data_IF_219586043664
#
_entry.id   IF_219586043664
#
_cell.length_a   1.000
_cell.length_b   1.000
_cell.length_c   1.000
_cell.angle_alpha   90.00
_cell.angle_beta   90.00
_cell.angle_gamma   90.00
#
_symmetry.space_group_name_H-M   'P 1'
#
loop_
_entity.id
_entity.type
_entity.pdbx_description
1 polymer ?
#
# COMPACT_ATOMS: atom_id res chain seq x y z
N UNK A 1 -3.75 -10.09 10.33
CA UNK A 1 -4.87 -10.89 10.76
C UNK A 1 -4.85 -11.61 9.73
N UNK A 2 -5.57 -12.76 9.91
CA UNK A 2 -6.30 -13.92 8.88
C UNK A 2 -7.51 -13.51 8.68
N UNK A 3 -7.76 -13.90 7.39
CA UNK A 3 -9.54 -13.81 6.70
C UNK A 3 -9.69 -15.32 6.46
N UNK A 4 -8.96 -16.05 6.17
CA UNK A 4 -8.81 -17.63 5.90
C UNK A 4 -7.51 -18.38 6.28
N UNK A 5 -7.63 -19.74 6.19
CA UNK A 5 -6.21 -20.58 6.45
C UNK A 5 -5.20 -20.19 5.43
N UNK A 6 -4.50 -19.92 6.13
CA UNK A 6 -3.06 -19.22 5.49
C UNK A 6 -3.00 -17.88 4.44
N UNK A 7 -4.49 -17.58 4.83
CA UNK A 7 -4.59 -15.87 3.78
C UNK A 7 -5.00 -15.20 5.09
N UNK A 8 -3.50 -14.14 4.76
CA UNK A 8 -3.83 -12.48 5.64
C UNK A 8 -4.38 -11.98 5.36
N UNK A 9 -4.78 -10.65 5.56
CA UNK A 9 -5.08 -9.69 5.02
C UNK A 9 -4.23 -8.79 4.11
N UNK A 10 -2.95 -9.25 4.38
CA UNK A 10 -2.08 -8.28 3.61
C UNK A 10 -1.56 -9.72 2.49
N UNK A 11 -1.97 -10.51 2.36
CA UNK A 11 -2.57 -11.15 0.88
C UNK A 11 -3.63 -10.83 0.14
N UNK A 12 -4.31 -10.42 0.24
CA UNK A 12 -5.98 -9.86 -0.08
C UNK A 12 -5.49 -8.46 -0.76
N UNK A 13 -4.66 -7.50 -0.21
CA UNK A 13 -3.92 -6.23 -0.32
C UNK A 13 -2.90 -6.93 -1.61
N UNK A 14 -2.04 -7.43 -1.36
CA UNK A 14 -1.01 -8.47 -2.70
C UNK A 14 -1.93 -8.43 -3.86
N UNK A 15 -2.57 -9.07 -3.34
CA UNK A 15 -3.98 -9.56 -4.76
C UNK A 15 -4.63 -8.53 -5.19
N UNK A 16 -5.13 -7.55 -4.74
CA UNK A 16 -5.69 -6.49 -5.36
C UNK A 16 -4.37 -5.68 -6.23
N UNK A 17 -3.53 -5.63 -5.77
CA UNK A 17 -2.51 -5.01 -6.34
C UNK A 17 -1.87 -5.85 -8.01
N UNK A 18 -2.05 -7.27 -7.56
CA UNK A 18 -1.75 -8.05 -8.89
C UNK A 18 -2.92 -7.85 -9.73
N UNK A 19 -4.54 -8.06 -9.24
CA UNK A 19 -5.57 -7.61 -10.19
C UNK A 19 -5.65 -6.90 -11.03
N UNK A 20 -5.15 -5.21 -10.48
CA UNK A 20 -4.45 -4.00 -10.35
C UNK A 20 -3.80 -4.13 -12.06
N UNK A 21 -2.82 -4.96 -11.90
CA UNK A 21 -1.92 -5.37 -13.16
C UNK A 21 -0.56 -4.49 -13.07
N UNK A 22 -0.15 -4.37 -11.05
CA UNK A 22 0.96 -3.84 -10.97
C UNK A 22 2.34 -4.70 -11.38
N UNK A 23 3.02 -4.42 -12.06
CA UNK A 23 4.47 -5.08 -12.01
C UNK A 23 5.22 -5.04 -10.73
N UNK A 24 5.37 -4.54 -9.92
CA UNK A 24 6.24 -4.92 -8.95
C UNK A 24 5.13 -4.57 -7.50
N UNK A 25 5.58 -4.70 -6.31
CA UNK A 25 4.72 -4.34 -5.29
C UNK A 25 5.73 -3.83 -4.45
N UNK A 26 5.31 -2.90 -3.65
CA UNK A 26 5.93 -2.13 -2.28
C UNK A 26 5.54 -1.83 -1.10
N UNK A 27 5.99 -2.59 0.00
CA UNK A 27 5.36 -3.13 1.26
C UNK A 27 6.50 -1.96 2.13
N UNK A 28 5.66 -1.21 3.08
CA UNK A 28 6.29 -0.19 4.00
C UNK A 28 6.14 -0.83 5.05
N UNK A 29 6.87 -1.26 5.63
CA UNK A 29 6.78 -1.78 6.99
C UNK A 29 7.94 -0.87 7.77
N UNK A 30 7.51 -1.32 9.37
CA UNK A 30 8.01 -1.56 10.22
C UNK A 30 10.11 -2.43 10.33
N UNK A 31 10.95 -1.92 10.38
CA UNK A 31 11.52 -2.95 9.87
C UNK A 31 11.61 -3.94 10.80
N UNK A 32 11.63 -4.27 12.16
CA UNK A 32 11.43 -5.07 13.12
C UNK A 32 10.84 -6.36 13.08
N UNK A 33 9.35 -5.73 12.31
CA UNK A 33 8.70 -6.78 12.19
C UNK A 33 8.63 -7.06 10.38
N UNK A 34 9.45 -6.69 9.38
CA UNK A 34 10.34 -6.76 7.93
C UNK A 34 10.25 -8.40 8.19
N UNK A 35 11.39 -8.91 8.61
CA UNK A 35 11.75 -10.22 8.55
C UNK A 35 10.81 -11.42 8.35
N UNK A 36 10.16 -11.13 9.47
CA UNK A 36 8.59 -11.84 9.76
C UNK A 36 7.30 -11.76 8.36
N UNK A 37 7.28 -10.67 7.95
CA UNK A 37 6.75 -10.27 6.82
C UNK A 37 7.12 -11.04 5.67
N UNK A 38 8.32 -11.46 5.58
CA UNK A 38 9.18 -11.73 4.36
C UNK A 38 8.87 -12.95 4.40
N UNK A 39 9.12 -13.93 5.51
CA UNK A 39 9.21 -15.19 5.55
C UNK A 39 7.40 -15.65 5.25
N UNK A 40 6.34 -14.88 5.43
CA UNK A 40 5.19 -15.31 5.60
C UNK A 40 4.62 -14.37 4.62
N UNK A 41 4.47 -13.88 3.59
CA UNK A 41 4.60 -13.35 2.64
C UNK A 41 5.11 -14.10 1.21
N UNK A 42 6.56 -13.89 1.05
CA UNK A 42 7.39 -13.99 0.28
C UNK A 42 7.74 -12.89 -0.34
N UNK A 43 8.77 -13.16 -1.27
CA UNK A 43 9.50 -12.77 -2.51
C UNK A 43 8.86 -11.76 -3.60
N UNK A 44 7.70 -12.67 -4.13
CA UNK A 44 7.09 -12.53 -5.25
C UNK A 44 5.45 -13.18 -5.36
N UNK A 45 4.82 -13.08 -6.07
CA UNK A 45 3.23 -13.17 -6.17
C UNK A 45 3.23 -13.39 -7.97
N UNK A 46 2.87 -14.55 -8.28
CA UNK A 46 1.90 -14.72 -9.45
C UNK A 46 0.90 -13.92 -9.90
N UNK A 47 1.14 -13.69 -11.36
CA UNK A 47 0.10 -12.71 -12.00
C UNK A 47 -1.43 -13.75 -11.76
N UNK A 48 -2.48 -13.43 -11.27
CA UNK A 48 -3.39 -14.09 -11.21
C UNK A 48 -4.16 -14.53 -12.68
N UNK A 49 -4.04 -13.71 -13.34
CA UNK A 49 -4.67 -13.79 -14.69
C UNK A 49 -3.95 -14.28 -15.49
N UNK A 50 -2.55 -14.39 -15.63
CA UNK A 50 -1.99 -14.78 -16.59
C UNK A 50 -1.41 -16.61 -16.23
N UNK A 51 -1.35 -16.48 -15.10
CA UNK A 51 -1.09 -17.62 -14.11
C UNK A 51 -2.34 -18.96 -14.87
N UNK A 52 -3.85 -18.33 -14.54
CA UNK A 52 -4.75 -19.25 -15.01
C UNK A 52 -4.56 -19.26 -16.78
N UNK A 53 -4.45 -18.43 -17.36
CA UNK A 53 -4.14 -18.60 -18.60
C UNK A 53 -2.57 -19.43 -18.92
N UNK A 54 -1.94 -19.10 -18.19
CA UNK A 54 -0.63 -20.30 -19.16
C UNK A 54 -1.14 -21.93 -17.79
N UNK A 55 -1.90 -22.19 -17.22
CA UNK A 55 -2.29 -23.55 -17.20
C UNK A 55 -3.35 -24.27 -18.52
N UNK A 56 -3.56 -23.26 -19.40
CA UNK A 56 -4.18 -23.88 -20.74
C UNK A 56 -3.42 -24.18 -21.96
N UNK A 57 -3.21 -25.49 -21.95
CA UNK A 57 -2.45 -25.71 -23.22
C UNK A 57 -2.56 -25.19 -24.32
N UNK A 58 -3.63 -24.00 -24.68
CA UNK A 58 -4.09 -23.84 -25.89
C UNK A 58 -3.65 -22.52 -25.60
N UNK A 59 -3.43 -22.02 -25.01
CA UNK A 59 -2.45 -20.55 -24.13
C UNK A 59 -1.33 -20.66 -24.20
N UNK A 60 -0.46 -20.11 -24.84
CA UNK A 60 1.02 -20.47 -24.79
C UNK A 60 1.47 -18.61 -23.42
N UNK A 61 0.48 -18.91 -22.46
CA UNK A 61 0.85 -17.32 -21.78
C UNK A 61 1.88 -17.91 -20.69
N UNK A 62 3.00 -17.22 -20.58
CA UNK A 62 4.27 -17.32 -19.49
C UNK A 62 3.38 -16.58 -18.38
N UNK A 63 3.83 -17.50 -16.87
CA UNK A 63 3.12 -16.99 -15.87
C UNK A 63 4.00 -16.32 -15.24
N UNK A 64 3.61 -14.84 -14.91
CA UNK A 64 4.18 -13.77 -15.04
C UNK A 64 4.91 -13.50 -13.75
N UNK A 65 5.70 -13.48 -13.11
CA UNK A 65 5.86 -12.90 -11.63
C UNK A 65 6.12 -11.72 -11.26
N UNK A 66 5.81 -11.14 -10.15
CA UNK A 66 5.35 -9.94 -9.59
C UNK A 66 6.15 -9.94 -8.36
N UNK A 67 7.37 -9.03 -8.32
CA UNK A 67 8.51 -9.36 -6.95
C UNK A 67 7.30 -8.10 -6.03
N UNK A 68 7.87 -8.73 -4.93
CA UNK A 68 7.53 -7.75 -3.76
C UNK A 68 8.98 -7.11 -3.24
N UNK A 69 8.63 -5.99 -2.99
CA UNK A 69 9.66 -4.92 -2.34
C UNK A 69 9.54 -4.73 -0.91
N UNK A 70 10.07 -4.86 -0.03
CA UNK A 70 10.08 -4.25 1.35
C UNK A 70 10.74 -3.02 1.21
N UNK A 71 9.98 -1.93 2.15
CA UNK A 71 10.74 -0.64 2.35
C UNK A 71 10.56 -0.29 3.70
N UNK A 72 11.03 1.00 4.53
CA UNK A 72 10.88 1.41 5.68
C UNK A 72 10.87 3.20 5.90
N UNK A 73 10.16 3.66 6.33
CA UNK A 73 10.78 5.47 6.49
C UNK A 73 11.94 5.13 6.96
N UNK A 74 12.53 6.70 6.10
CA UNK A 74 13.47 6.84 6.48
C UNK A 74 13.78 7.27 8.35
N UNK A 75 14.44 6.81 8.94
CA UNK A 75 15.00 7.12 10.09
C UNK A 75 15.16 8.68 10.51
N UNK A 76 15.31 9.60 9.72
CA UNK A 76 15.15 11.38 10.12
C UNK A 76 13.60 11.71 10.18
N UNK A 77 12.48 10.65 9.10
CA UNK A 77 10.87 10.97 9.15
C UNK A 77 10.41 10.02 10.52
N UNK A 78 11.15 8.99 11.11
CA UNK A 78 10.07 8.65 12.43
C UNK A 78 10.16 9.02 13.33
N UNK A 79 9.03 8.96 14.10
CA UNK A 79 8.72 9.78 14.92
C UNK A 79 8.09 11.21 14.69
N UNK A 80 8.64 11.58 13.49
CA UNK A 80 7.80 13.01 12.96
C UNK A 80 7.29 13.17 11.53
N UNK A 81 7.20 12.16 11.47
CA UNK A 81 6.29 12.19 10.10
C UNK A 81 5.47 11.03 9.48
N UNK A 82 5.84 9.93 10.68
CA UNK A 82 5.13 8.49 10.09
C UNK A 82 3.82 7.71 10.29
N UNK A 83 2.89 9.06 9.82
CA UNK A 83 1.45 8.51 9.70
C UNK A 83 1.41 7.42 8.52
N UNK A 84 0.41 7.25 8.52
CA UNK A 84 0.01 6.07 7.18
C UNK A 84 0.01 7.17 5.26
N UNK A 85 -0.28 7.87 5.54
CA UNK A 85 -0.30 8.82 4.52
C UNK A 85 1.14 8.79 4.26
N UNK A 86 2.19 9.10 5.13
CA UNK A 86 3.39 9.66 4.74
C UNK A 86 4.34 7.79 4.36
N UNK A 87 3.82 6.73 5.13
CA UNK A 87 4.18 5.67 4.76
C UNK A 87 3.83 5.12 2.78
N UNK A 88 2.94 6.17 2.82
CA UNK A 88 2.43 5.83 1.09
C UNK A 88 3.11 6.50 0.71
N UNK A 89 3.55 7.97 0.84
CA UNK A 89 4.52 8.59 0.02
C UNK A 89 5.81 8.22 -0.33
N UNK A 90 6.35 7.83 0.73
CA UNK A 90 7.72 7.10 0.98
C UNK A 90 7.83 5.68 0.25
N UNK A 91 6.91 5.09 0.30
CA UNK A 91 6.59 3.61 -0.75
C UNK A 91 7.17 3.94 -2.42
N UNK A 92 5.83 4.60 -2.70
CA UNK A 92 6.27 5.68 -3.96
C UNK A 92 7.61 6.01 -4.46
N UNK A 93 7.68 7.03 -3.14
CA UNK A 93 9.23 7.53 -3.63
C UNK A 93 10.34 6.65 -4.07
N UNK A 94 10.61 5.81 -2.90
CA UNK A 94 11.34 4.48 -3.06
C UNK A 94 11.50 3.63 -4.46
N UNK A 95 10.16 3.26 -5.02
CA UNK A 95 9.39 2.02 -6.08
C UNK A 95 10.45 3.37 -7.03
N UNK A 96 10.14 4.46 -6.76
CA UNK A 96 10.66 6.05 -7.97
C UNK A 96 12.13 6.04 -8.10
N UNK A 97 12.68 5.96 -6.81
CA UNK A 97 13.88 5.89 -6.93
C UNK A 97 14.93 4.93 -8.00
N UNK A 98 14.46 3.81 -6.88
CA UNK A 98 14.82 2.55 -7.96
C UNK A 98 14.89 2.11 -8.94
N UNK A 99 13.87 2.84 -9.63
CA UNK A 99 13.28 2.59 -10.74
C UNK A 99 13.88 3.68 -11.88
N UNK A 100 14.55 4.84 -11.85
CA UNK A 100 15.09 6.39 -12.01
C UNK A 100 16.31 5.54 -11.82
N UNK A 101 17.00 5.63 -10.38
CA UNK A 101 18.29 5.59 -10.21
C UNK A 101 19.49 4.50 -10.10
N UNK A 102 18.41 3.50 -9.99
CA UNK A 102 19.54 2.05 -9.40
C UNK A 102 19.43 1.13 -11.10
N UNK A 103 17.87 0.79 -11.21
CA UNK A 103 17.40 -0.25 -11.65
C UNK A 103 17.44 -0.14 -13.54
N UNK A 104 17.33 1.37 -14.04
CA UNK A 104 17.13 1.57 -15.50
C UNK A 104 15.42 0.95 -15.88
N UNK A 105 14.93 0.93 -14.77
CA UNK A 105 13.46 0.07 -15.12
C UNK A 105 12.66 1.54 -15.69
N UNK A 106 11.95 1.29 -16.49
CA UNK A 106 10.82 1.96 -16.77
C UNK A 106 10.42 2.44 -15.41
N UNK A 107 9.85 4.04 -15.78
CA UNK A 107 9.32 4.77 -14.84
C UNK A 107 7.87 4.60 -14.71
N UNK A 108 7.31 4.22 -13.45
CA UNK A 108 6.07 4.18 -13.89
C UNK A 108 5.08 5.52 -13.99
N UNK A 109 3.68 5.45 -15.14
CA UNK A 109 3.38 6.91 -15.06
C UNK A 109 2.35 7.10 -13.65
N UNK A 110 1.84 5.69 -12.99
CA UNK A 110 1.08 5.95 -11.78
C UNK A 110 1.58 4.90 -10.61
N UNK A 111 1.40 5.04 -9.66
CA UNK A 111 1.19 4.02 -8.59
C UNK A 111 -0.31 4.03 -7.73
N UNK A 112 -0.27 2.60 -8.01
CA UNK A 112 -1.57 1.92 -7.10
C UNK A 112 -0.83 1.96 -5.71
N UNK A 113 -2.17 2.37 -4.82
CA UNK A 113 -2.30 2.55 -3.48
C UNK A 113 -3.16 1.67 -2.98
N UNK A 114 -3.08 0.50 -1.89
CA UNK A 114 -3.60 -0.40 -1.57
C UNK A 114 -3.59 -0.51 0.14
N UNK A 115 -5.00 -0.70 0.77
CA UNK A 115 -4.56 -1.08 1.97
C UNK A 115 -4.90 -2.29 2.47
N UNK A 116 -4.20 -2.89 3.71
CA UNK A 116 -4.13 -4.23 3.77
C UNK A 116 -5.64 -4.55 4.83
N UNK A 117 -6.28 -3.25 5.38
CA UNK A 117 -6.98 -3.35 6.22
C UNK A 117 -8.53 -2.85 5.74
N UNK A 118 -8.38 -2.76 4.58
CA UNK A 118 -9.91 -2.58 3.43
C UNK A 118 -10.18 -3.65 2.80
N UNK A 119 -11.27 -4.23 3.72
CA UNK A 119 -11.55 -5.57 3.22
C UNK A 119 -12.89 -5.83 2.10
N UNK A 120 -12.42 -5.78 1.44
CA UNK A 120 -13.57 -6.24 0.20
C UNK A 120 -12.83 -7.22 -1.00
N UNK A 121 -13.83 -7.80 -2.22
CA UNK A 121 -13.02 -8.82 -2.59
C UNK A 121 -12.40 -7.96 -3.76
N UNK A 122 -11.03 -8.54 -3.58
CA UNK A 122 -10.15 -7.96 -4.77
C UNK A 122 -9.87 -8.30 -6.13
N UNK A 123 -10.85 -8.91 -6.59
CA UNK A 123 -11.40 -9.31 -7.88
C UNK A 123 -12.20 -8.11 -8.64
N UNK A 124 -12.98 -7.31 -8.08
CA UNK A 124 -13.69 -6.37 -8.49
C UNK A 124 -12.37 -5.37 -9.13
N UNK A 125 -11.03 -5.37 -9.11
CA UNK A 125 -10.41 -4.07 -9.42
C UNK A 125 -9.78 -5.20 -10.91
N UNK A 126 -9.76 -6.52 -11.31
CA UNK A 126 -9.87 -6.90 -12.76
C UNK A 126 -9.93 -6.38 -13.52
N UNK A 127 -11.99 -6.33 -13.46
CA UNK A 127 -12.50 -5.53 -14.77
C UNK A 127 -12.11 -3.91 -14.95
N UNK A 128 -11.18 -3.59 -14.14
CA UNK A 128 -10.89 -1.79 -14.09
C UNK A 128 -9.17 -2.18 -14.65
N UNK A 129 -8.76 -3.40 -14.75
CA UNK A 129 -7.02 -3.40 -15.21
C UNK A 129 -6.75 -2.46 -16.33
N UNK A 130 -7.86 -2.71 -17.60
CA UNK A 130 -7.36 -1.98 -18.79
C UNK A 130 -7.47 -0.36 -18.29
N UNK A 131 -8.17 0.13 -17.51
CA UNK A 131 -8.43 1.70 -17.28
C UNK A 131 -7.36 2.22 -16.16
N UNK A 132 -7.04 1.02 -15.47
CA UNK A 132 -6.03 1.01 -14.42
C UNK A 132 -4.67 1.18 -14.93
N UNK A 133 -4.26 0.62 -16.21
CA UNK A 133 -2.72 0.48 -17.20
C UNK A 133 -2.75 0.96 -18.00
N UNK A 134 -4.09 2.28 -18.30
CA UNK A 134 -4.29 3.12 -19.62
C UNK A 134 -3.90 4.71 -18.82
N UNK A 135 -3.59 4.91 -18.01
CA UNK A 135 -2.79 5.90 -16.66
C UNK A 135 -3.79 6.55 -16.53
N UNK A 136 -4.98 6.24 -16.89
CA UNK A 136 -5.75 6.91 -15.88
C UNK A 136 -5.92 7.26 -14.06
N UNK A 137 -5.84 7.84 -13.85
CA UNK A 137 -6.56 8.27 -11.97
C UNK A 137 -7.39 7.44 -11.70
N UNK A 138 -7.51 7.01 -11.10
CA UNK A 138 -9.05 5.98 -10.46
C UNK A 138 -9.15 6.24 -8.53
N UNK A 139 -9.99 6.33 -7.60
CA UNK A 139 -10.56 5.91 -6.86
C UNK A 139 -11.43 5.07 -6.74
N UNK A 140 -11.11 4.11 -5.67
CA UNK A 140 -11.75 3.08 -5.44
C UNK A 140 -13.00 4.11 -3.92
N UNK A 141 -14.49 3.86 -4.50
CA UNK A 141 -15.11 4.28 -3.29
C UNK A 141 -16.29 3.19 -2.71
N UNK A 142 -16.43 3.21 -1.75
CA UNK A 142 -17.93 2.58 -0.94
C UNK A 142 -18.57 3.52 -0.49
N UNK A 143 -20.03 3.49 -1.02
CA UNK A 143 -21.22 4.26 -0.55
C UNK A 143 -21.19 5.70 -1.18
N UNK A 144 -20.14 6.12 -2.36
CA UNK A 144 -19.67 7.81 -2.91
C UNK A 144 -18.34 8.05 -1.86
N UNK A 145 -18.25 7.29 -0.65
CA UNK A 145 -16.98 7.76 0.58
C UNK A 145 -15.50 7.33 0.12
N UNK A 146 -14.19 7.66 -0.28
CA UNK A 146 -13.05 7.10 -0.53
C UNK A 146 -12.13 8.12 0.74
N UNK A 147 -10.59 7.80 -0.24
CA UNK A 147 -9.32 8.31 0.12
C UNK A 147 -10.09 9.95 1.31
N UNK A 148 -10.47 11.11 -0.19
CA UNK A 148 -10.87 12.43 0.17
C UNK A 148 -11.88 12.11 1.99
N UNK A 149 -12.48 11.04 2.11
CA UNK A 149 -13.55 10.69 3.20
C UNK A 149 -12.71 10.11 4.41
N UNK A 150 -11.72 10.44 4.44
CA UNK A 150 -10.53 9.25 4.95
C UNK A 150 -10.98 7.68 5.34
N UNK A 151 -11.70 7.26 4.30
CA UNK A 151 -11.58 5.54 3.71
C UNK A 151 -10.24 5.40 3.59
N UNK A 152 -10.08 3.89 4.02
CA UNK A 152 -8.73 3.47 3.58
C UNK A 152 -9.20 2.71 2.27
N UNK A 153 -9.69 3.26 1.39
CA UNK A 153 -9.86 2.61 -0.24
C UNK A 153 -8.83 2.89 -0.97
N UNK A 154 -8.53 2.19 -2.10
CA UNK A 154 -7.36 1.85 -2.74
C UNK A 154 -7.81 2.90 -3.98
N UNK A 155 -6.52 3.65 -4.12
CA UNK A 155 -6.37 4.87 -5.10
C UNK A 155 -5.17 4.89 -6.47
N UNK A 156 -5.08 5.44 -7.11
CA UNK A 156 -3.63 6.26 -8.05
C UNK A 156 -3.32 7.36 -7.39
N UNK A 157 -1.96 7.62 -7.61
CA UNK A 157 -1.08 8.70 -7.76
C UNK A 157 0.00 8.75 -9.06
N UNK A 158 0.41 10.03 -9.30
CA UNK A 158 1.25 9.97 -10.28
C UNK A 158 2.93 10.66 -9.02
N UNK A 159 3.44 10.29 -10.28
CA UNK A 159 5.01 11.26 -9.51
C UNK A 159 5.00 12.19 -9.13
N UNK A 160 4.03 13.27 -9.92
CA UNK A 160 3.90 14.98 -9.31
C UNK A 160 3.18 14.85 -8.19
N UNK A 161 2.27 14.00 -8.19
CA UNK A 161 0.84 14.17 -6.66
C UNK A 161 2.06 13.71 -5.64
N UNK A 162 2.85 12.47 -5.77
CA UNK A 162 3.76 12.25 -3.98
C UNK A 162 4.99 13.60 -3.92
N UNK A 163 5.51 13.95 -4.78
CA UNK A 163 6.51 14.99 -4.69
C UNK A 163 5.74 15.73 -4.15
N UNK A 164 4.26 16.68 -4.20
CA UNK A 164 3.66 17.82 -4.14
C UNK A 164 3.04 17.52 -3.03
N UNK A 165 2.38 16.16 -2.58
CA UNK A 165 1.95 15.65 -0.98
C UNK A 165 3.17 15.68 -0.12
N UNK A 166 4.87 15.48 -0.56
CA UNK A 166 5.17 15.47 0.29
C UNK A 166 5.94 16.88 0.70
N UNK A 167 5.59 17.85 0.31
CA UNK A 167 6.28 19.36 0.23
C UNK A 167 5.08 19.52 0.81
N UNK A 168 3.73 19.20 0.81
CA UNK A 168 2.41 19.82 1.43
C UNK A 168 2.36 19.42 3.22
N UNK A 169 2.74 18.15 3.38
CA UNK A 169 3.36 17.67 4.95
C UNK A 169 3.86 18.46 5.38
N UNK A 170 5.05 18.29 4.70
CA UNK A 170 5.96 18.91 5.34
C UNK A 170 5.67 20.99 5.27
N UNK A 171 5.37 21.51 4.51
CA UNK A 171 5.06 22.24 5.10
C UNK A 171 3.96 22.99 5.74
N UNK A 172 3.08 21.64 6.23
CA UNK A 172 1.46 22.21 6.86
C UNK A 172 2.16 21.01 8.34
N UNK A 173 2.91 20.49 8.64
CA UNK A 173 3.63 19.91 9.71
C UNK A 173 4.45 20.51 10.42
N UNK A 174 4.15 20.73 11.50
CA UNK A 174 5.26 21.17 12.92
C UNK A 174 6.47 20.59 13.25
N UNK A 175 7.32 21.38 13.47
CA UNK A 175 8.43 20.67 13.70
C UNK A 175 8.56 21.01 15.53
N UNK A 176 10.14 20.80 15.79
CA UNK A 176 10.79 21.22 17.28
C UNK A 176 10.16 22.17 18.16
N UNK A 177 9.95 23.14 17.11
CA UNK A 177 10.33 24.65 17.44
C UNK A 177 9.41 25.98 16.97
N UNK A 178 9.08 27.05 17.76
CA UNK A 178 8.12 28.09 17.39
C UNK A 178 8.80 28.38 15.78
N UNK A 179 7.79 28.32 14.64
CA UNK A 179 8.12 29.21 13.40
C UNK A 179 8.18 30.74 13.58
N UNK A 180 9.48 30.90 13.09
CA UNK A 180 9.99 32.49 12.99
C UNK A 180 10.32 32.82 15.04
N UNK A 181 10.37 31.94 15.36
CA UNK A 181 10.97 32.58 16.56
C UNK A 181 12.37 32.80 16.92
N UNK A 182 12.54 33.77 18.05
CA UNK A 182 14.10 34.24 18.02
C UNK A 182 15.31 33.26 18.00
N UNK A 183 16.33 33.57 17.68
CA UNK A 183 16.97 32.40 17.19
C UNK A 183 18.65 32.67 18.36
N UNK A 184 19.19 31.84 18.86
CA UNK A 184 20.34 31.99 19.98
C UNK A 184 21.79 32.14 19.34
N UNK A 185 22.72 32.28 20.35
CA UNK A 185 23.41 33.23 19.40
C UNK A 185 24.38 32.11 18.50
N UNK A 186 24.08 30.60 18.59
CA UNK A 186 24.42 29.79 17.56
C UNK A 186 23.63 29.39 16.98
N UNK A 187 22.37 30.39 16.59
CA UNK A 187 21.67 30.16 15.20
C UNK A 187 20.46 29.03 15.51
N UNK A 188 20.18 28.49 16.86
CA UNK A 188 19.20 28.08 16.89
C UNK A 188 17.72 28.62 17.65
N UNK A 189 16.82 27.87 17.27
CA UNK A 189 15.70 28.70 17.50
C UNK A 189 15.57 28.47 19.55
N UNK A 190 14.88 29.61 20.06
CA UNK A 190 14.93 29.17 21.74
C UNK A 190 13.76 28.86 22.09
N UNK A 191 12.82 28.86 21.32
CA UNK A 191 11.25 28.60 21.58
C UNK A 191 10.85 27.25 21.14
N UNK A 192 10.51 25.70 22.19
CA UNK A 192 10.21 25.06 21.64
C UNK A 192 8.86 24.73 21.68
N UNK A 193 8.27 24.33 20.79
CA UNK A 193 6.39 23.87 20.65
C UNK A 193 6.61 23.03 22.64
N UNK A 194 4.96 23.24 22.56
CA UNK A 194 4.19 22.24 23.46
C UNK A 194 4.09 20.74 22.95
N UNK A 195 4.53 19.72 23.89
CA UNK A 195 4.68 18.60 23.37
C UNK A 195 3.95 17.76 22.36
N UNK A 196 2.47 18.33 22.82
CA UNK A 196 1.49 18.15 21.68
C UNK A 196 1.10 18.44 20.47
N UNK A 197 2.24 20.12 20.23
CA UNK A 197 2.06 20.46 19.08
C UNK A 197 3.55 19.90 18.21
N UNK A 198 4.42 19.56 18.84
CA UNK A 198 5.61 19.23 17.81
C UNK A 198 5.33 17.61 17.03
N UNK A 199 5.78 17.95 16.24
CA UNK A 199 5.69 16.88 15.19
C UNK A 199 4.30 16.30 14.57
N UNK A 200 3.35 17.33 14.10
CA UNK A 200 2.27 17.25 14.14
C UNK A 200 1.61 16.40 13.25
N UNK A 201 2.76 16.43 11.88
CA UNK A 201 2.62 15.59 10.42
C UNK A 201 2.32 14.20 10.85
N UNK A 202 2.85 13.37 12.35
CA UNK A 202 2.95 12.22 12.66
C UNK A 202 1.16 11.95 12.67
N UNK A 203 0.47 12.97 13.21
CA UNK A 203 -1.17 12.62 13.31
C UNK A 203 -1.96 12.85 12.32
N UNK A 204 -1.53 13.80 11.12
CA UNK A 204 -2.13 13.46 9.56
C UNK A 204 -2.83 12.57 9.46
N UNK A 205 -4.36 12.75 9.26
CA UNK A 205 -5.18 11.72 8.48
C UNK A 205 -4.92 11.28 6.93
N UNK A 206 -5.13 10.57 6.42
CA UNK A 206 -4.95 10.14 4.79
C UNK A 206 -5.39 11.68 4.11
N UNK A 207 -6.69 11.31 4.42
CA UNK A 207 -7.44 12.59 3.69
C UNK A 207 -6.81 14.14 3.91
N UNK A 208 -6.32 14.09 4.54
CA UNK A 208 -5.44 15.46 5.18
C UNK A 208 -3.93 15.29 4.04
N UNK A 209 -3.32 14.29 4.45
CA UNK A 209 -1.95 14.34 3.27
C UNK A 209 -2.11 14.53 2.09
N UNK A 210 -3.48 13.79 1.38
CA UNK A 210 -3.71 13.88 0.17
C UNK A 210 -5.00 15.10 -0.06
N UNK A 211 -5.01 16.10 0.37
CA UNK A 211 -5.91 17.13 0.11
C UNK A 211 -5.78 17.61 -1.21
N UNK A 212 -4.37 18.04 -1.29
CA UNK A 212 -3.83 18.97 -2.67
C UNK A 212 -4.47 17.91 -3.75
N UNK A 213 -4.42 16.74 -3.34
CA UNK A 213 -4.61 15.80 -4.72
C UNK A 213 -6.07 15.88 -5.84
N UNK A 214 -6.49 15.98 -7.17
CA UNK A 214 -7.14 16.42 -7.46
C UNK A 214 -7.93 15.10 -8.62
N UNK A 215 -8.94 14.32 -7.78
CA UNK A 215 -9.63 13.51 -7.64
C UNK A 215 -10.82 14.08 -8.68
N UNK A 216 -11.11 15.29 -9.44
CA UNK A 216 -12.57 15.44 -10.23
C UNK A 216 -12.22 14.39 -11.01
N UNK A 217 -10.92 14.15 -12.07
CA UNK A 217 -11.65 13.49 -13.03
C UNK A 217 -10.71 11.76 -13.12
N UNK A 218 -11.18 11.47 -11.69
CA UNK A 218 -11.03 10.33 -11.65
C UNK A 218 -11.76 9.42 -12.06
N UNK A 219 -11.44 8.08 -12.49
CA UNK A 219 -12.69 6.78 -12.49
C UNK A 219 -12.53 6.44 -11.31
N UNK A 220 -13.78 6.39 -10.82
CA UNK A 220 -14.67 5.85 -9.74
C UNK A 220 -14.86 4.73 -10.21
N UNK A 221 -14.48 3.42 -8.63
CA UNK A 221 -14.84 1.93 -8.54
C UNK A 221 -15.54 1.77 -7.52
N UNK A 222 -16.63 1.60 -7.50
CA UNK A 222 -17.34 1.30 -6.76
C UNK A 222 -16.98 0.08 -5.91
N UNK A 223 -17.47 -0.23 -4.81
CA UNK A 223 -17.31 -1.68 -4.14
C UNK A 223 -18.39 -1.69 -3.26
N UNK A 224 -19.17 -2.71 -3.44
CA UNK A 224 -19.76 -3.36 -2.08
C UNK A 224 -19.57 -4.16 -0.69
N UNK A 225 -20.04 -3.93 0.37
CA UNK A 225 -19.77 -4.61 1.16
C UNK A 225 -18.22 -4.03 2.05
N UNK A 226 -17.69 -3.10 2.02
CA UNK A 226 -16.21 -2.98 2.63
C UNK A 226 -16.31 -2.90 3.73
N UNK A 227 -15.39 -3.59 4.46
CA UNK A 227 -15.06 -3.09 5.87
C UNK A 227 -13.50 -2.95 6.01
N UNK A 228 -13.21 -2.05 6.88
CA UNK A 228 -12.30 -1.27 7.60
C UNK A 228 -11.99 -1.77 8.98
N UNK A 229 -10.54 -2.36 8.95
CA UNK A 229 -10.32 -3.11 9.62
C UNK A 229 -9.30 -2.65 10.62
N UNK A 230 -9.18 -2.04 11.55
CA UNK A 230 -7.74 -0.95 11.86
C UNK A 230 -7.85 -1.38 13.56
N UNK A 231 -9.18 -2.20 14.11
CA UNK A 231 -9.48 -2.20 15.53
C UNK A 231 -9.78 -3.84 15.66
N UNK A 232 -9.38 -4.61 16.98
CA UNK A 232 -9.61 -5.97 17.13
C UNK A 232 -11.41 -5.95 17.01
N UNK A 233 -11.90 -5.07 17.36
CA UNK A 233 -13.58 -5.10 17.77
C UNK A 233 -14.31 -5.43 15.85
N UNK A 234 -13.64 -4.19 15.25
CA UNK A 234 -14.40 -4.45 13.50
C UNK A 234 -13.39 -5.58 13.15
N UNK A 235 -12.53 -6.29 13.66
CA UNK A 235 -12.30 -7.78 13.14
C UNK A 235 -13.09 -8.36 13.47
N UNK A 236 -13.41 -9.08 14.87
CA UNK A 236 -14.47 -9.81 15.63
C UNK A 236 -15.36 -9.71 14.85
N UNK A 237 -16.20 -8.10 14.85
CA UNK A 237 -17.82 -8.04 13.50
C UNK A 237 -17.26 -8.14 12.41
N UNK A 238 -16.59 -8.43 11.52
CA UNK A 238 -15.90 -8.53 10.27
C UNK A 238 -16.45 -10.38 10.52
N UNK A 239 -15.54 -11.10 11.19
CA UNK A 239 -15.38 -12.51 11.49
C UNK A 239 -17.27 -13.06 11.84
N UNK A 240 -17.69 -12.44 12.11
CA UNK A 240 -19.38 -12.55 12.74
C UNK A 240 -20.24 -12.03 11.83
N UNK A 241 -19.96 -10.97 11.11
CA UNK A 241 -20.53 -10.88 9.82
C UNK A 241 -20.37 -11.72 8.19
N UNK A 242 -18.59 -12.13 8.11
CA UNK A 242 -18.53 -12.66 7.00
C UNK A 242 -18.97 -13.94 6.46
N UNK A 243 -19.66 -14.28 7.10
CA UNK A 243 -20.65 -15.35 6.47
C UNK A 243 -21.60 -14.63 5.14
N UNK A 244 -21.52 -13.72 5.05
CA UNK A 244 -22.50 -12.79 3.82
C UNK A 244 -21.17 -12.31 2.82
N UNK A 245 -19.78 -12.13 2.90
CA UNK A 245 -18.72 -11.80 2.16
C UNK A 245 -18.11 -12.42 2.37
N UNK A 246 -17.61 -13.54 0.95
CA UNK A 246 -16.73 -14.57 0.65
C UNK A 246 -15.68 -13.81 -0.25
N UNK A 247 -14.33 -13.31 0.69
CA UNK A 247 -13.24 -13.14 0.30
C UNK A 247 -12.35 -14.61 -0.18
N UNK A 248 -12.37 -14.53 -1.24
CA UNK A 248 -12.04 -16.15 -2.00
C UNK A 248 -10.43 -16.34 -1.90
N UNK A 249 -9.41 -17.41 -1.26
CA UNK A 249 -8.39 -17.21 -1.28
C UNK A 249 -8.00 -18.12 -2.52
N UNK A 250 -6.96 -17.31 -3.11
CA UNK A 250 -6.29 -17.77 -4.33
C UNK A 250 -5.61 -19.00 -4.21
N UNK A 251 -5.39 -19.38 -5.21
CA UNK A 251 -4.75 -20.65 -5.41
C UNK A 251 -3.52 -20.92 -4.35
N UNK A 252 -2.52 -22.03 -4.03
CA UNK A 252 -1.79 -21.77 -2.78
C UNK A 252 -0.52 -21.43 -3.74
N UNK A 253 -0.09 -21.90 -5.11
CA UNK A 253 0.53 -21.71 -5.48
C UNK A 253 0.62 -20.44 -6.28
N UNK A 254 -0.46 -19.31 -6.43
CA UNK A 254 -0.24 -17.93 -7.05
C UNK A 254 0.45 -16.84 -5.63
N UNK A 255 0.29 -17.75 -4.57
CA UNK A 255 0.67 -16.51 -3.12
C UNK A 255 2.04 -17.53 -2.78
N UNK A 256 2.39 -18.67 -3.05
CA UNK A 256 3.84 -19.24 -2.24
C UNK A 256 5.14 -19.04 -3.51
N UNK A 257 5.37 -17.64 -3.37
CA UNK A 257 6.54 -16.98 -4.38
C UNK A 257 7.60 -17.29 -3.85
N UNK A 258 7.75 -18.01 -2.67
CA UNK A 258 9.23 -17.90 -2.00
C UNK A 258 10.62 -19.07 -2.68
N UNK A 259 11.24 -18.66 -2.56
CA UNK A 259 12.59 -19.52 -2.72
C UNK A 259 12.85 -20.25 -1.02
N UNK A 260 12.29 -19.60 -0.25
CA UNK A 260 12.56 -20.56 0.62
C UNK A 260 11.57 -21.25 0.99
N UNK A 261 10.49 -22.05 0.69
CA UNK A 261 9.40 -22.86 1.06
C UNK A 261 9.70 -24.47 0.30
N UNK A 262 10.97 -24.39 -1.09
CA UNK A 262 11.54 -25.41 -2.03
C UNK A 262 12.23 -25.69 -0.57
N UNK A 263 13.17 -25.02 0.37
CA UNK A 263 14.03 -26.03 1.26
C UNK A 263 13.30 -26.75 1.99
N UNK A 264 11.96 -26.47 2.23
CA UNK A 264 11.45 -26.59 3.73
C UNK A 264 10.57 -28.26 3.16
N UNK A 265 10.26 -28.03 1.87
CA UNK A 265 9.23 -29.73 1.44
C UNK A 265 10.53 -30.52 0.78
N UNK A 266 11.83 -30.21 0.72
CA UNK A 266 12.82 -31.05 0.33
C UNK A 266 13.30 -31.71 1.22
N UNK A 267 13.45 -31.08 2.44
CA UNK A 267 13.80 -31.34 4.01
C UNK A 267 12.74 -32.23 4.53
N UNK A 268 11.40 -32.90 4.07
CA UNK A 268 10.73 -33.94 4.70
C UNK A 268 10.06 -34.94 3.68
N UNK A 269 10.81 -35.12 2.72
CA UNK A 269 11.11 -36.37 2.10
C UNK A 269 12.21 -37.13 2.23
N UNK A 270 12.75 -37.02 3.02
CA UNK A 270 14.13 -37.97 3.82
C UNK A 270 14.04 -38.79 4.08
#
# INVERSE_FOLDING_TARGET
>A
LPLDDNYLMIHRSIMECAYAGCETIWIVADPDITPIFKKVIGDYVYDPINYYRALDPDKMAKRTMIPIFFTTIEAKNRGKRDSYGWSIIEGAYMAYRVSNQLSKWIIPNMYYVSFPWALYPPEIVREYRKPISSEKRFIITANGEGVRQNKYLGFTLSQQDFINCRAHVRKEGTGMYVPGGKLNDAGIPREVLPPEERWSARWFSVSKVFDSLDFDNSLEIPVEGFYNIRSWEEYTAFIAASRKMTIKRPTKSILTGTSYNKVAEDDYEG
#
